data_IF_205221293287
#
_entry.id   IF_205221293287
#
_cell.length_a   1.000
_cell.length_b   1.000
_cell.length_c   1.000
_cell.angle_alpha   90.00
_cell.angle_beta   90.00
_cell.angle_gamma   90.00
#
_symmetry.space_group_name_H-M   'P 1'
#
loop_
_entity.id
_entity.type
_entity.pdbx_description
1 polymer ?
#
# COMPACT_ATOMS: atom_id res chain seq x y z
N UNK A 1 -7.47 12.03 17.11
CA UNK A 1 -5.61 10.97 17.32
C UNK A 1 -5.64 9.02 16.58
N UNK A 2 -7.05 8.60 16.26
CA UNK A 2 -7.27 7.31 15.79
C UNK A 2 -6.47 7.28 14.05
N UNK A 3 -6.72 8.59 13.39
CA UNK A 3 -6.77 8.58 12.18
C UNK A 3 -5.24 9.36 11.91
N UNK A 4 -4.45 9.79 12.47
CA UNK A 4 -3.20 10.55 12.73
C UNK A 4 -2.74 9.03 12.79
N UNK A 5 -2.39 8.48 13.89
CA UNK A 5 -1.77 6.77 14.14
C UNK A 5 -1.88 6.15 12.60
N UNK A 6 -2.81 5.62 12.30
CA UNK A 6 -3.34 5.40 10.84
C UNK A 6 -2.24 5.70 10.05
N UNK A 7 -2.53 7.05 9.91
CA UNK A 7 -1.62 7.93 9.02
C UNK A 7 0.09 7.60 8.95
N UNK A 8 0.24 7.44 10.51
CA UNK A 8 1.72 7.12 10.86
C UNK A 8 2.27 5.78 10.64
N UNK A 9 1.28 4.57 10.60
CA UNK A 9 1.97 3.74 10.31
C UNK A 9 2.09 3.24 9.24
N UNK A 10 1.14 4.09 7.86
CA UNK A 10 0.87 3.65 6.57
C UNK A 10 1.93 4.22 5.62
N UNK A 11 2.58 5.51 6.51
CA UNK A 11 3.63 6.52 5.95
C UNK A 11 5.05 5.08 6.55
N UNK A 12 5.13 4.98 7.69
CA UNK A 12 5.90 3.96 8.17
C UNK A 12 6.36 2.81 7.33
N UNK A 13 5.15 2.39 6.36
CA UNK A 13 5.18 0.79 5.95
C UNK A 13 5.39 1.26 4.37
N UNK A 14 5.00 2.64 3.96
CA UNK A 14 5.63 2.78 2.62
C UNK A 14 7.12 3.53 2.69
N UNK A 15 7.15 3.73 3.55
CA UNK A 15 8.63 4.20 3.42
C UNK A 15 9.75 3.12 3.56
N UNK A 16 8.96 1.81 4.36
CA UNK A 16 9.72 0.58 4.56
C UNK A 16 10.06 0.16 3.32
N UNK A 17 8.64 -0.06 2.33
CA UNK A 17 8.23 -0.79 1.06
C UNK A 17 9.71 -0.13 0.06
N UNK A 18 9.27 1.49 0.41
CA UNK A 18 10.56 2.05 -1.03
C UNK A 18 11.84 1.61 -0.51
N UNK A 19 12.45 1.92 0.72
CA UNK A 19 13.65 1.41 1.38
C UNK A 19 13.83 -0.24 0.57
N UNK A 20 13.08 -0.90 0.92
CA UNK A 20 13.63 -2.13 0.41
C UNK A 20 13.27 -2.70 -1.03
N UNK A 21 12.73 -2.05 -1.76
CA UNK A 21 12.53 -1.72 -3.10
C UNK A 21 13.83 -1.17 -3.63
N UNK A 22 14.52 0.09 -3.05
CA UNK A 22 15.65 0.44 -2.96
C UNK A 22 17.05 -0.82 -2.87
N UNK A 23 16.67 -1.51 -2.11
CA UNK A 23 18.17 -2.42 -1.41
C UNK A 23 18.04 -3.61 -2.33
N UNK A 24 16.48 -3.79 -2.70
CA UNK A 24 16.56 -5.35 -4.24
C UNK A 24 16.73 -4.70 -5.05
N UNK A 25 16.63 -3.40 -5.66
CA UNK A 25 17.57 -3.24 -7.26
C UNK A 25 18.77 -2.91 -7.02
N UNK A 26 19.36 -2.68 -5.92
CA UNK A 26 20.68 -2.26 -5.58
C UNK A 26 21.70 -3.75 -5.63
N UNK A 27 21.09 -4.66 -4.89
CA UNK A 27 21.43 -6.01 -5.45
C UNK A 27 21.60 -6.88 -6.49
N UNK A 28 20.32 -6.68 -7.12
CA UNK A 28 20.33 -7.13 -8.96
C UNK A 28 21.33 -6.26 -9.41
N UNK A 29 21.63 -4.85 -9.40
CA UNK A 29 22.51 -4.02 -10.09
C UNK A 29 21.15 -3.54 -11.41
N UNK A 30 19.38 -3.54 -11.05
CA UNK A 30 18.69 -2.85 -11.89
C UNK A 30 18.39 -1.52 -10.99
N UNK A 31 18.85 -0.60 -10.72
CA UNK A 31 19.17 0.54 -10.14
C UNK A 31 18.54 1.81 -11.27
N UNK A 32 17.13 2.25 -11.47
CA UNK A 32 17.02 2.89 -12.51
C UNK A 32 16.00 4.16 -11.72
N UNK A 33 16.63 5.15 -12.22
CA UNK A 33 16.04 6.26 -11.71
C UNK A 33 14.04 6.32 -11.92
N UNK A 34 14.11 5.78 -13.08
CA UNK A 34 12.97 6.01 -13.68
C UNK A 34 11.52 5.28 -12.90
N UNK A 35 12.08 3.48 -12.71
CA UNK A 35 11.56 2.79 -11.69
C UNK A 35 11.52 3.25 -10.48
N UNK A 36 12.96 3.85 -9.91
CA UNK A 36 12.85 4.43 -8.30
C UNK A 36 11.27 5.58 -8.29
N UNK A 37 11.41 6.28 -9.42
CA UNK A 37 10.34 7.68 -9.27
C UNK A 37 8.98 7.16 -9.41
N UNK A 38 9.11 6.15 -10.11
CA UNK A 38 7.24 5.10 -10.54
C UNK A 38 6.55 4.41 -9.06
N UNK A 39 7.74 3.94 -8.26
CA UNK A 39 7.77 3.47 -7.32
C UNK A 39 7.50 4.61 -6.09
N UNK A 40 7.99 5.46 -6.23
CA UNK A 40 7.96 6.36 -5.06
C UNK A 40 6.64 7.54 -5.14
N UNK A 41 6.60 7.88 -6.24
CA UNK A 41 4.98 8.13 -6.60
C UNK A 41 3.58 7.16 -6.29
N UNK A 42 4.11 5.78 -6.49
CA UNK A 42 2.87 5.35 -6.45
C UNK A 42 2.72 5.34 -4.59
N UNK A 43 3.49 4.91 -3.81
CA UNK A 43 3.85 5.36 -2.31
C UNK A 43 3.25 6.70 -1.98
N UNK A 44 3.50 7.96 -2.59
CA UNK A 44 2.79 8.96 -2.28
C UNK A 44 1.05 8.78 -2.77
N UNK A 45 0.75 8.26 -3.40
CA UNK A 45 -0.80 8.31 -4.09
C UNK A 45 -1.13 7.28 -3.11
N UNK A 46 -0.49 6.24 -1.96
CA UNK A 46 -1.68 5.39 -1.26
C UNK A 46 -1.69 6.19 0.17
N UNK A 47 -0.23 6.87 0.92
CA UNK A 47 -0.57 7.89 1.43
C UNK A 47 -1.25 8.90 1.19
N UNK A 48 -1.65 9.35 0.12
CA UNK A 48 -2.86 10.54 -0.37
C UNK A 48 -4.31 9.87 -0.07
N UNK A 49 -4.03 8.66 -0.46
CA UNK A 49 -5.58 7.80 -0.20
C UNK A 49 -6.12 7.79 0.81
N UNK A 50 -5.26 7.12 1.54
CA UNK A 50 -4.87 7.10 3.43
C UNK A 50 -5.75 8.33 4.11
N UNK A 51 -5.03 9.45 3.49
CA UNK A 51 -5.19 10.72 3.97
C UNK A 51 -7.05 10.86 3.60
N UNK A 52 -7.15 10.78 2.25
CA UNK A 52 -8.74 11.22 1.99
C UNK A 52 -9.55 10.04 2.35
N UNK A 53 -9.43 8.95 2.68
CA UNK A 53 -9.90 8.47 3.42
C UNK A 53 -10.18 8.49 4.71
N UNK A 54 -9.14 8.98 5.86
CA UNK A 54 -9.51 9.64 7.08
C UNK A 54 -10.20 10.85 7.42
N UNK A 55 -10.00 11.88 6.15
CA UNK A 55 -10.63 13.15 5.87
C UNK A 55 -11.84 12.60 5.51
N UNK A 56 -12.44 11.61 5.06
CA UNK A 56 -13.86 11.09 4.72
C UNK A 56 -14.46 10.64 6.04
N UNK A 57 -13.72 10.21 6.74
CA UNK A 57 -14.13 9.58 8.52
C UNK A 57 -14.48 10.56 8.83
N UNK A 58 -13.98 11.77 9.17
CA UNK A 58 -13.83 13.00 9.68
C UNK A 58 -15.26 13.50 9.06
N UNK A 59 -15.72 13.37 7.92
CA UNK A 59 -16.49 14.39 6.95
C UNK A 59 -17.94 13.49 7.23
N UNK A 60 -17.66 12.45 7.53
CA UNK A 60 -19.02 11.56 7.74
C UNK A 60 -19.43 11.54 8.94
N UNK A 61 -18.65 11.55 10.11
CA UNK A 61 -19.19 11.69 11.49
C UNK A 61 -19.77 12.93 11.93
N UNK A 62 -18.93 14.14 11.27
CA UNK A 62 -19.87 15.30 11.02
C UNK A 62 -21.40 15.88 10.15
N UNK A 63 -20.77 14.94 9.32
CA UNK A 63 -22.41 15.50 8.26
C UNK A 63 -23.31 14.38 9.37
N UNK A 64 -23.00 13.26 10.12
CA UNK A 64 -23.98 12.60 10.55
C UNK A 64 -24.83 13.07 12.16
N UNK A 65 -24.18 14.22 12.83
CA UNK A 65 -24.46 15.15 13.60
C UNK A 65 -25.11 16.15 13.19
N UNK A 66 -25.26 16.75 12.04
CA UNK A 66 -26.09 17.64 11.07
C UNK A 66 -27.06 16.80 10.68
N UNK A 67 -27.56 15.82 10.22
CA UNK A 67 -28.75 15.46 10.07
C UNK A 67 -29.48 14.12 10.68
N UNK A 68 -29.36 14.15 11.72
CA UNK A 68 -29.22 13.37 13.29
C UNK A 68 -29.09 11.58 12.82
N UNK A 69 -28.25 10.80 12.44
CA UNK A 69 -28.16 9.99 12.00
C UNK A 69 -26.63 9.93 12.24
N UNK A 70 -25.98 9.84 13.54
CA UNK A 70 -24.84 10.00 13.92
C UNK A 70 -24.43 8.08 14.22
N UNK A 71 -25.10 7.51 14.34
CA UNK A 71 -24.46 5.81 14.51
C UNK A 71 -24.28 5.23 12.93
N UNK A 72 -25.38 5.48 12.14
CA UNK A 72 -25.19 4.86 10.25
C UNK A 72 -23.72 5.58 9.69
N UNK A 73 -23.80 6.72 10.13
CA UNK A 73 -22.67 7.72 9.35
C UNK A 73 -21.11 7.35 10.14
N UNK A 74 -21.20 7.26 11.25
CA UNK A 74 -19.85 7.27 12.01
C UNK A 74 -19.59 5.58 11.91
N UNK A 75 -20.38 4.44 11.81
CA UNK A 75 -20.28 3.27 11.20
C UNK A 75 -19.63 3.22 9.57
N UNK A 76 -20.17 4.16 9.03
CA UNK A 76 -19.78 4.39 7.27
C UNK A 76 -18.14 4.76 7.59
N UNK A 77 -18.48 5.75 7.99
CA UNK A 77 -17.06 6.47 8.42
C UNK A 77 -15.90 5.90 9.17
N UNK A 78 -16.30 4.74 9.78
CA UNK A 78 -15.02 4.16 10.04
C UNK A 78 -14.70 2.79 9.50
N UNK A 79 -15.48 2.38 8.95
CA UNK A 79 -15.64 1.07 7.63
C UNK A 79 -14.94 1.57 7.00
N UNK A 80 -15.02 2.81 6.00
CA UNK A 80 -14.03 3.32 5.02
C UNK A 80 -12.78 3.46 5.54
N UNK A 81 -12.24 4.46 6.40
CA UNK A 81 -11.07 4.68 7.02
C UNK A 81 -10.29 3.36 7.58
N UNK A 82 -11.14 2.37 8.52
CA UNK A 82 -10.23 0.96 8.50
C UNK A 82 -9.76 0.51 7.26
N UNK A 83 -11.22 0.11 6.43
CA UNK A 83 -10.70 -0.44 5.58
C UNK A 83 -10.08 0.00 4.89
N UNK A 84 -9.44 0.54 4.12
CA UNK A 84 -8.98 1.25 3.24
C UNK A 84 -7.39 1.52 3.97
N UNK A 85 -7.25 1.58 5.43
CA UNK A 85 -5.96 1.67 6.01
C UNK A 85 -5.83 -0.34 6.24
N UNK A 86 -6.31 -0.90 6.64
CA UNK A 86 -6.42 -2.32 6.33
C UNK A 86 -5.64 -2.53 5.11
N UNK A 87 -6.53 -2.76 3.68
CA UNK A 87 -5.96 -2.74 2.62
C UNK A 87 -4.98 -2.11 2.27
N UNK A 88 -4.48 -1.26 2.23
CA UNK A 88 -2.98 -0.14 1.98
C UNK A 88 -1.83 -1.08 3.22
N UNK A 89 -2.02 -1.16 4.10
CA UNK A 89 -0.93 -1.84 4.93
C UNK A 89 -0.85 -3.42 4.87
N UNK A 90 -2.13 -4.24 4.45
CA UNK A 90 -1.60 -5.35 3.51
C UNK A 90 -1.02 -5.23 2.56
N UNK A 91 -1.53 -4.53 1.60
CA UNK A 91 -0.28 -4.56 0.57
C UNK A 91 1.05 -4.20 0.08
N UNK A 92 1.42 -2.92 1.21
CA UNK A 92 2.78 -2.56 1.23
C UNK A 92 3.62 -3.63 2.15
N UNK A 93 3.01 -4.62 2.97
CA UNK A 93 3.44 -5.55 3.68
C UNK A 93 3.75 -6.64 3.01
N UNK A 94 3.13 -7.16 1.97
CA UNK A 94 3.09 -8.00 0.95
C UNK A 94 4.85 -7.57 -0.06
N UNK A 95 4.29 -6.61 -0.09
CA UNK A 95 5.77 -5.32 -1.31
C UNK A 95 6.91 -6.00 -0.74
N UNK A 96 6.87 -5.47 0.62
CA UNK A 96 7.70 -5.50 1.47
C UNK A 96 8.78 -7.06 1.66
N UNK A 97 7.42 -8.06 2.10
CA UNK A 97 7.74 -9.69 1.59
C UNK A 97 8.44 -10.02 0.17
N UNK A 98 8.03 -9.38 -0.90
CA UNK A 98 8.83 -9.93 -1.63
C UNK A 98 9.72 -9.25 -2.17
N UNK A 99 10.06 -8.15 -1.90
CA UNK A 99 11.32 -7.59 -2.03
C UNK A 99 12.40 -8.48 -0.95
N UNK A 100 12.05 -9.00 0.31
CA UNK A 100 12.85 -9.32 0.80
C UNK A 100 13.02 -10.77 0.46
N UNK A 101 11.81 -11.66 -0.10
CA UNK A 101 12.10 -12.81 -0.74
C UNK A 101 13.39 -12.71 -2.16
N UNK A 102 12.85 -11.52 -3.12
CA UNK A 102 14.19 -11.49 -3.82
C UNK A 102 15.70 -11.16 -3.36
N UNK A 103 15.92 -10.93 -2.37
CA UNK A 103 16.88 -10.73 -1.65
C UNK A 103 17.55 -11.97 -0.99
N UNK A 104 16.95 -12.57 -0.39
CA UNK A 104 16.98 -13.92 0.25
C UNK A 104 16.03 -14.98 -0.36
N UNK A 105 16.53 -15.94 -1.92
CA UNK A 105 15.79 -16.23 -2.23
C UNK A 105 15.60 -17.96 -1.46
N UNK A 106 16.22 -18.03 -0.40
CA UNK A 106 16.13 -19.34 0.29
C UNK A 106 14.84 -19.40 0.87
N UNK A 107 14.16 -18.70 1.08
CA UNK A 107 13.00 -18.52 1.70
C UNK A 107 11.79 -19.20 1.38
N UNK A 108 11.89 -20.70 0.99
CA UNK A 108 10.52 -20.93 0.09
C UNK A 108 9.40 -20.69 0.83
N UNK A 109 9.05 -20.86 2.06
CA UNK A 109 7.89 -20.85 2.54
C UNK A 109 7.45 -19.38 2.88
N UNK A 110 7.95 -18.56 2.47
CA UNK A 110 8.12 -16.98 1.93
C UNK A 110 7.07 -16.85 0.75
N UNK A 111 7.61 -17.14 -0.01
CA UNK A 111 6.88 -17.24 -1.13
C UNK A 111 5.64 -17.75 -1.22
N UNK A 112 4.99 -19.36 -0.65
CA UNK A 112 3.72 -19.50 -0.41
C UNK A 112 2.95 -18.71 0.16
N UNK A 113 3.26 -17.97 1.27
CA UNK A 113 2.55 -17.09 1.74
C UNK A 113 2.47 -15.93 0.99
N UNK A 114 3.26 -14.79 0.26
CA UNK A 114 3.14 -14.52 -0.82
C UNK A 114 2.09 -14.39 -1.53
N UNK A 115 1.80 -15.63 -2.36
CA UNK A 115 1.14 -15.98 -2.96
C UNK A 115 -0.57 -16.15 -2.45
N UNK A 116 -0.72 -16.72 -1.19
CA UNK A 116 -1.93 -16.65 -0.97
C UNK A 116 -2.09 -15.09 -0.59
N UNK A 117 -1.62 -14.54 0.05
CA UNK A 117 -1.80 -12.87 -0.17
C UNK A 117 -1.86 -12.21 -1.09
N UNK A 118 -1.24 -12.31 -1.95
CA UNK A 118 -1.66 -11.49 -3.23
C UNK A 118 -3.20 -12.55 -3.70
N UNK A 119 -3.78 -13.42 -3.71
CA UNK A 119 -5.06 -13.74 -4.22
C UNK A 119 -5.92 -12.86 -3.13
N UNK A 120 -5.77 -12.61 -1.92
CA UNK A 120 -6.72 -11.95 -1.05
C UNK A 120 -7.04 -10.22 -1.62
N UNK A 121 -5.47 -10.23 -1.48
CA UNK A 121 -5.43 -8.51 -2.02
C UNK A 121 -5.97 -7.88 -3.44
N UNK A 122 -6.14 -8.97 -4.53
CA UNK A 122 -6.40 -8.93 -5.82
C UNK A 122 -5.55 -8.25 -6.39
N UNK A 123 -4.35 -8.84 -6.30
CA UNK A 123 -3.08 -7.90 -7.41
C UNK A 123 -2.57 -8.68 -7.88
N UNK A 124 -3.20 -9.16 -9.37
CA UNK A 124 -2.45 -9.71 -10.36
C UNK A 124 -1.75 -8.60 -11.07
N UNK A 125 -0.36 -8.05 -10.33
CA UNK A 125 0.09 -7.50 -11.02
C UNK A 125 1.30 -8.08 -11.79
N UNK A 126 0.84 -8.44 -13.18
CA UNK A 126 2.13 -9.02 -14.04
C UNK A 126 3.22 -8.39 -13.63
N UNK A 127 4.21 -8.97 -13.79
CA UNK A 127 5.49 -8.62 -12.69
C UNK A 127 6.29 -8.04 -14.46
N UNK A 128 6.20 -8.28 -15.30
CA UNK A 128 6.64 -8.72 -16.56
C UNK A 128 6.38 -7.66 -17.85
N UNK A 129 5.47 -6.69 -17.72
CA UNK A 129 4.74 -5.85 -18.85
C UNK A 129 5.93 -4.28 -18.72
N UNK A 130 6.56 -4.66 -18.52
CA UNK A 130 7.51 -3.21 -19.18
C UNK A 130 8.76 -3.57 -19.76
N UNK A 131 8.85 -4.51 -20.82
CA UNK A 131 9.75 -4.46 -22.03
C UNK A 131 9.10 -5.21 -22.83
N UNK A 132 9.68 -4.55 -24.01
CA UNK A 132 9.22 -4.35 -25.53
C UNK A 132 7.89 -3.94 -25.70
N UNK A 133 7.69 -2.27 -25.84
CA UNK A 133 7.12 -1.56 -27.44
C UNK A 133 8.31 -0.83 -27.62
N UNK A 134 8.72 -0.25 -28.59
CA UNK A 134 9.07 0.68 -29.53
C UNK A 134 10.67 0.96 -28.56
N UNK A 135 11.08 0.13 -29.45
CA UNK A 135 12.44 0.91 -30.36
C UNK A 135 12.11 1.36 -31.51
N UNK A 136 11.83 2.59 -31.90
CA UNK A 136 12.42 3.26 -33.04
C UNK A 136 13.45 4.72 -32.74
#
# INVERSE_FOLDING_TARGET
MKYIIMLLIVIGAAFTDFVTGFIKAYGKNEVSSRKMRIGGLNKLCEIIVTAASAGLGIGLEQLGRYYDSPQLTELAGSVTAFGTFFYITLMETVSVLENFAAIRPEAKKLKGLIRHLKLLGGNDKPEDEYNDSEGE
#
